data_IF_089472815513
#
_entry.id   IF_089472815513
#
_cell.length_a   1.000
_cell.length_b   1.000
_cell.length_c   1.000
_cell.angle_alpha   90.00
_cell.angle_beta   90.00
_cell.angle_gamma   90.00
#
_symmetry.space_group_name_H-M   'P 1'
#
loop_
_entity.id
_entity.type
_entity.pdbx_description
1 polymer ?
#
# COMPACT_ATOMS: atom_id res chain seq x y z
N UNK A 1 23.18 0.75 19.86
CA UNK A 1 22.49 1.41 18.53
C UNK A 1 22.36 0.69 17.30
N UNK A 2 22.27 -1.21 18.24
CA UNK A 2 21.72 -2.11 17.24
C UNK A 2 20.30 -2.39 17.60
N UNK A 3 19.85 -2.18 18.47
CA UNK A 3 18.05 -2.04 18.50
C UNK A 3 17.43 -1.26 17.92
N UNK A 4 17.93 0.00 17.39
CA UNK A 4 17.17 0.47 16.23
C UNK A 4 17.17 -0.01 14.65
N UNK A 5 18.41 -0.37 14.44
CA UNK A 5 18.52 -1.19 13.29
C UNK A 5 17.61 -2.47 13.11
N UNK A 6 17.30 -3.30 14.47
CA UNK A 6 16.14 -4.60 14.81
C UNK A 6 15.24 -3.92 14.55
N UNK A 7 14.68 -3.21 15.10
CA UNK A 7 13.27 -2.85 15.14
C UNK A 7 12.93 -2.23 13.81
N UNK A 8 13.93 -1.74 13.22
CA UNK A 8 13.55 -1.20 11.74
C UNK A 8 13.52 -2.60 10.67
N UNK A 9 14.04 -3.28 10.63
CA UNK A 9 13.98 -4.60 9.95
C UNK A 9 13.27 -5.47 9.93
N UNK A 10 12.43 -5.37 11.18
CA UNK A 10 10.83 -5.79 11.70
C UNK A 10 9.76 -5.53 11.28
N UNK A 11 9.98 -3.98 10.99
CA UNK A 11 8.66 -3.37 10.46
C UNK A 11 8.74 -3.73 9.25
N UNK A 12 9.98 -3.94 8.30
CA UNK A 12 9.78 -3.82 7.18
C UNK A 12 9.65 -5.62 6.91
N UNK A 13 10.26 -6.57 7.80
CA UNK A 13 9.99 -7.90 6.88
C UNK A 13 7.90 -7.96 7.42
N UNK A 14 7.81 -7.10 8.53
CA UNK A 14 6.26 -7.10 8.50
C UNK A 14 5.05 -7.05 7.36
N UNK A 15 5.53 -5.92 6.89
CA UNK A 15 5.28 -5.38 5.47
C UNK A 15 5.16 -6.32 4.36
N UNK A 16 6.34 -6.49 4.65
CA UNK A 16 6.51 -8.29 3.34
C UNK A 16 5.66 -9.42 3.73
N UNK A 17 5.53 -9.89 4.80
CA UNK A 17 4.58 -10.95 5.00
C UNK A 17 3.14 -10.23 4.65
N UNK A 18 2.87 -9.38 5.20
CA UNK A 18 1.79 -8.53 4.63
C UNK A 18 1.06 -8.54 3.53
N UNK A 19 2.45 -7.80 2.29
CA UNK A 19 2.68 -7.97 0.98
C UNK A 19 1.76 -9.63 0.73
N UNK A 20 2.69 -10.63 1.64
CA UNK A 20 2.60 -12.08 0.96
C UNK A 20 1.18 -12.28 1.01
N UNK A 21 0.55 -12.23 1.75
CA UNK A 21 -0.86 -12.51 2.11
C UNK A 21 -1.91 -12.33 0.64
N UNK A 22 -1.65 -11.34 0.00
CA UNK A 22 -2.14 -11.33 -1.37
C UNK A 22 -2.50 -12.61 -2.22
N UNK A 23 -3.08 -12.43 -3.32
CA UNK A 23 -3.37 -13.63 -3.81
C UNK A 23 -2.42 -14.35 -4.56
N UNK A 24 -1.82 -13.23 -5.06
CA UNK A 24 -0.69 -13.68 -5.95
C UNK A 24 0.63 -14.11 -5.14
N UNK A 25 0.96 -13.33 -3.90
CA UNK A 25 2.09 -14.16 -3.05
C UNK A 25 3.31 -12.94 -3.26
N UNK A 26 4.20 -13.51 -2.36
CA UNK A 26 5.20 -11.93 -2.64
C UNK A 26 6.34 -12.40 -1.44
N UNK A 27 6.65 -13.64 -1.89
CA UNK A 27 7.58 -14.55 -0.88
C UNK A 27 8.80 -13.88 -0.07
N UNK A 28 9.06 -13.45 0.60
CA UNK A 28 10.00 -12.67 1.30
C UNK A 28 11.60 -13.03 0.91
N UNK A 29 12.54 -12.16 0.60
CA UNK A 29 13.68 -12.76 -0.17
C UNK A 29 14.17 -11.29 -0.33
N UNK A 30 15.64 -11.52 -0.25
CA UNK A 30 16.45 -9.89 -0.02
C UNK A 30 16.27 -8.68 -1.07
N UNK A 31 15.62 -8.92 -2.48
CA UNK A 31 15.67 -8.27 -3.30
C UNK A 31 13.99 -7.81 -3.07
N UNK A 32 13.22 -8.67 -2.45
CA UNK A 32 12.02 -7.54 -2.25
C UNK A 32 12.46 -6.82 -0.76
N UNK A 33 12.99 -7.79 -0.17
CA UNK A 33 13.15 -6.35 1.50
C UNK A 33 14.09 -5.05 0.63
N UNK A 34 15.03 -4.96 -0.43
CA UNK A 34 15.42 -3.62 -0.75
C UNK A 34 14.77 -3.12 -1.51
N UNK A 35 13.70 -3.47 -2.14
CA UNK A 35 13.13 -2.83 -3.32
C UNK A 35 11.75 -2.05 -1.87
N UNK A 36 11.26 -2.67 -0.71
CA UNK A 36 10.23 -2.25 0.09
C UNK A 36 11.57 -0.74 0.85
N UNK A 37 12.50 -1.54 1.10
CA UNK A 37 13.52 0.18 2.00
C UNK A 37 13.77 1.23 1.21
N UNK A 38 13.54 1.16 -0.37
CA UNK A 38 13.54 1.95 -1.05
C UNK A 38 12.25 3.25 -1.70
N UNK A 39 11.14 2.23 -1.24
CA UNK A 39 10.13 2.69 -1.89
C UNK A 39 9.30 3.07 -0.36
N UNK A 40 9.59 2.63 0.71
CA UNK A 40 8.73 3.21 2.07
C UNK A 40 9.46 3.54 2.73
N UNK A 41 9.13 4.90 3.74
CA UNK A 41 9.77 4.88 5.00
C UNK A 41 9.16 4.53 6.12
N UNK A 42 9.85 4.49 6.95
CA UNK A 42 9.64 3.37 8.15
C UNK A 42 8.32 3.65 8.80
N UNK A 43 7.63 4.94 8.86
CA UNK A 43 6.49 5.11 8.94
C UNK A 43 5.42 4.38 8.35
N UNK A 44 5.56 4.90 6.81
CA UNK A 44 5.06 4.34 5.55
C UNK A 44 5.14 2.27 5.62
N UNK A 45 5.99 1.88 5.67
CA UNK A 45 6.23 0.77 6.17
C UNK A 45 5.24 -0.08 7.32
N UNK A 46 5.20 0.60 8.50
CA UNK A 46 4.59 0.37 9.69
C UNK A 46 2.56 0.35 8.80
N UNK A 47 2.69 1.54 8.61
CA UNK A 47 0.99 1.67 8.17
C UNK A 47 0.97 0.97 7.04
N UNK A 48 1.65 0.05 6.58
CA UNK A 48 1.42 -0.74 5.01
C UNK A 48 1.18 -2.03 5.94
N UNK A 49 2.19 -2.34 7.17
CA UNK A 49 2.12 -4.42 7.65
C UNK A 49 0.71 -4.20 8.41
N UNK A 50 -0.12 -2.78 8.76
CA UNK A 50 -1.38 -3.07 9.23
C UNK A 50 -2.84 -3.08 8.67
N UNK A 51 -2.49 -2.65 7.03
CA UNK A 51 -3.59 -2.67 6.01
C UNK A 51 -4.38 -3.91 6.36
N UNK A 52 -5.59 -4.01 6.49
CA UNK A 52 -6.23 -5.52 6.44
C UNK A 52 -6.33 -5.73 4.92
N UNK A 53 -6.38 -6.74 4.36
CA UNK A 53 -6.38 -7.37 3.10
C UNK A 53 -7.44 -7.16 2.27
N UNK A 54 -8.73 -6.83 2.84
CA UNK A 54 -9.57 -5.91 2.01
C UNK A 54 -9.36 -4.11 1.88
N UNK A 55 -10.24 -3.81 1.26
CA UNK A 55 -10.54 -1.92 1.39
C UNK A 55 -10.94 -1.83 2.92
N UNK A 56 -10.17 -1.00 2.98
CA UNK A 56 -10.57 0.30 4.52
C UNK A 56 -10.78 0.82 3.92
N UNK A 57 -11.22 2.03 5.50
CA UNK A 57 -11.25 3.16 5.60
C UNK A 57 -10.14 3.69 6.90
N UNK A 58 -10.37 5.53 6.83
CA UNK A 58 -9.43 6.12 7.73
C UNK A 58 -9.53 5.51 9.00
N UNK A 59 -10.96 5.79 9.54
CA UNK A 59 -11.23 5.24 10.91
C UNK A 59 -10.91 4.07 11.64
N UNK A 60 -10.76 2.91 10.44
CA UNK A 60 -10.49 1.39 10.65
C UNK A 60 -9.22 1.52 10.87
N UNK A 61 -8.17 2.41 9.91
CA UNK A 61 -6.65 1.88 10.06
C UNK A 61 -6.53 2.98 11.19
N UNK A 62 -7.02 3.94 11.94
CA UNK A 62 -6.01 4.51 13.12
C UNK A 62 -6.13 3.62 14.26
N UNK A 63 -6.89 2.95 14.79
CA UNK A 63 -7.16 2.06 15.67
C UNK A 63 -5.72 1.06 15.47
N UNK A 64 -5.25 0.64 14.54
CA UNK A 64 -4.70 -0.76 13.57
C UNK A 64 -3.18 0.13 14.03
N UNK A 65 -3.05 1.25 13.51
CA UNK A 65 -1.68 1.84 13.40
C UNK A 65 -1.09 2.84 15.15
N UNK A 66 -2.37 3.29 15.33
CA UNK A 66 -2.42 3.98 16.99
C UNK A 66 -1.72 5.50 16.16
N UNK A 67 -2.17 5.65 15.08
CA UNK A 67 -1.48 7.93 14.89
C UNK A 67 -2.72 8.42 14.26
N UNK A 68 -2.89 9.55 14.90
CA UNK A 68 -3.75 10.27 15.17
C UNK A 68 -4.38 10.51 13.32
N UNK A 69 -5.49 10.76 12.98
CA UNK A 69 -6.22 10.78 11.78
C UNK A 69 -5.76 11.29 11.12
N UNK A 70 -5.69 12.76 11.01
CA UNK A 70 -4.87 13.71 10.44
C UNK A 70 -3.39 13.19 10.08
N UNK A 71 -2.53 12.87 10.72
CA UNK A 71 -1.21 12.35 10.60
C UNK A 71 -1.29 11.12 9.68
N UNK A 72 -2.48 9.99 10.12
CA UNK A 72 -2.65 8.66 9.40
C UNK A 72 -2.86 9.22 7.17
N UNK A 73 -3.74 10.00 7.40
CA UNK A 73 -4.31 10.85 6.35
C UNK A 73 -3.24 11.63 5.05
N UNK A 74 -2.46 12.38 5.98
CA UNK A 74 -1.09 12.89 5.49
C UNK A 74 -0.36 11.88 4.47
N UNK A 75 -0.22 10.33 5.60
CA UNK A 75 0.98 9.59 5.42
C UNK A 75 0.41 8.76 3.97
N UNK A 76 -1.31 8.35 4.18
CA UNK A 76 -1.43 7.68 3.23
C UNK A 76 -1.95 8.76 1.67
N UNK A 77 -1.83 9.52 1.62
CA UNK A 77 -1.60 10.98 0.54
C UNK A 77 -0.73 10.41 -0.06
N UNK A 78 0.16 10.77 1.15
CA UNK A 78 1.91 10.40 0.51
C UNK A 78 2.52 8.96 -0.25
N UNK A 79 1.38 8.17 0.32
CA UNK A 79 1.56 6.73 -0.42
C UNK A 79 1.08 6.29 -1.25
N UNK A 80 -0.40 7.19 -1.64
CA UNK A 80 -1.18 7.26 -2.72
C UNK A 80 -0.22 7.86 -3.80
N UNK A 81 0.43 8.71 -3.79
CA UNK A 81 1.05 9.77 -4.90
C UNK A 81 2.64 8.56 -5.11
N UNK A 82 2.49 7.95 -4.79
CA UNK A 82 3.77 6.68 -4.45
C UNK A 82 3.09 5.78 -5.31
N UNK A 83 1.96 5.53 -5.44
CA UNK A 83 1.36 4.28 -5.88
C UNK A 83 1.48 3.09 -5.02
N UNK A 84 1.90 3.29 -3.67
CA UNK A 84 1.79 2.23 -3.03
C UNK A 84 0.65 2.15 -2.05
N UNK A 85 -0.33 2.93 -1.75
CA UNK A 85 -1.98 2.90 -1.85
C UNK A 85 -2.59 3.28 -2.77
N UNK A 86 -3.84 2.56 -3.15
CA UNK A 86 -5.25 2.66 -4.37
C UNK A 86 -6.05 3.59 -2.97
N UNK A 87 -6.38 4.78 -3.38
CA UNK A 87 -7.29 5.80 -2.59
C UNK A 87 -8.37 5.98 -3.63
N UNK A 88 -9.91 6.06 -3.11
CA UNK A 88 -11.13 6.32 -3.53
C UNK A 88 -12.29 6.41 -2.51
N UNK A 89 -12.73 7.59 -3.07
CA UNK A 89 -13.79 8.14 -2.47
C UNK A 89 -15.50 7.59 -2.72
N UNK A 90 -16.17 7.00 -1.67
CA UNK A 90 -17.52 6.75 -1.99
C UNK A 90 -18.55 7.44 -0.91
N UNK A 91 -19.20 8.27 -1.18
CA UNK A 91 -20.11 8.42 -0.30
C UNK A 91 -19.91 9.50 0.64
N UNK A 92 -18.28 10.41 0.43
CA UNK A 92 -18.27 11.58 1.26
C UNK A 92 -16.94 10.81 2.16
N UNK A 93 -16.62 9.55 2.16
CA UNK A 93 -16.06 8.48 3.15
C UNK A 93 -14.96 7.78 2.12
N UNK A 94 -13.68 8.24 2.48
CA UNK A 94 -12.24 8.21 2.00
C UNK A 94 -12.05 6.39 2.53
N UNK A 95 -11.94 5.52 0.90
CA UNK A 95 -11.33 4.62 1.25
C UNK A 95 -10.11 4.26 0.29
N UNK A 96 -9.13 2.96 1.29
CA UNK A 96 -7.91 2.56 0.65
C UNK A 96 -7.40 1.14 1.18
N UNK A 97 -6.53 1.18 0.01
CA UNK A 97 -6.17 -0.32 -0.36
C UNK A 97 -4.44 -0.26 -0.43
N UNK A 98 -3.94 -0.99 0.11
CA UNK A 98 -2.45 -1.35 -0.35
C UNK A 98 -2.35 -1.87 -1.38
N UNK A 99 -1.24 -1.56 -2.46
CA UNK A 99 -1.39 -1.83 -3.46
C UNK A 99 -0.89 -3.02 -3.50
N UNK A 100 -0.97 -4.04 -4.29
CA UNK A 100 -0.45 -5.55 -5.20
C UNK A 100 1.43 -5.10 -5.37
N UNK A 101 2.12 -6.18 -5.18
CA UNK A 101 3.25 -6.05 -5.62
C UNK A 101 2.99 -6.19 -7.18
N UNK A 102 2.72 -7.23 -7.73
CA UNK A 102 1.79 -7.52 -9.29
C UNK A 102 0.62 -7.00 -9.42
N UNK A 103 0.99 -5.92 -10.42
CA UNK A 103 0.00 -4.95 -11.18
C UNK A 103 -0.70 -5.25 -12.56
N UNK A 104 -1.44 -5.92 -13.22
CA UNK A 104 -1.30 -6.84 -14.18
C UNK A 104 -1.18 -6.06 -15.74
N UNK A 105 -1.39 -6.36 -16.98
CA UNK A 105 -1.14 -5.34 -17.72
C UNK A 105 -3.00 -4.74 -18.24
N UNK A 106 -3.80 -5.26 -18.17
CA UNK A 106 -4.89 -4.69 -18.06
C UNK A 106 -4.96 -3.49 -17.23
N UNK A 107 -4.89 -3.64 -15.72
CA UNK A 107 -5.01 -2.76 -14.86
C UNK A 107 -4.93 -1.50 -14.98
N UNK A 108 -3.78 -1.39 -15.95
CA UNK A 108 -3.11 0.21 -16.13
C UNK A 108 -4.11 1.05 -17.37
N UNK A 109 -4.47 0.04 -18.38
CA UNK A 109 -5.00 0.47 -19.44
C UNK A 109 -6.59 0.78 -19.75
N UNK A 110 -7.20 0.62 -18.61
CA UNK A 110 -8.66 1.27 -18.23
C UNK A 110 -8.75 1.80 -16.80
N UNK A 111 -7.53 2.91 -16.71
CA UNK A 111 -7.10 3.76 -16.08
C UNK A 111 -7.23 5.29 -16.52
N UNK A 112 -7.16 4.85 -17.85
CA UNK A 112 -7.57 6.45 -19.01
C UNK A 112 -8.36 5.72 -20.10
N UNK A 113 -10.01 5.96 -19.22
CA UNK A 113 -10.93 5.69 -20.33
C UNK A 113 -11.02 7.13 -20.85
N UNK A 114 -10.77 7.24 -21.83
CA UNK A 114 -11.37 8.74 -23.22
C UNK A 114 -11.90 8.14 -24.39
N UNK A 115 -12.56 8.76 -25.02
CA UNK A 115 -13.33 8.70 -26.25
C UNK A 115 -12.68 8.35 -27.71
N UNK A 116 -11.15 8.07 -27.40
CA UNK A 116 -10.85 8.25 -28.16
C UNK A 116 -10.15 6.41 -28.36
N UNK A 117 -10.60 5.99 -27.19
CA UNK A 117 -9.43 4.41 -27.48
C UNK A 117 -10.82 3.74 -28.04
N UNK A 118 -10.28 2.18 -28.73
CA UNK A 118 -10.92 1.51 -29.76
C UNK A 118 -11.65 0.20 -28.49
N UNK A 119 -12.54 0.39 -27.65
CA UNK A 119 -12.57 -0.20 -26.45
C UNK A 119 -13.47 -1.52 -27.08
N UNK A 120 -13.55 -1.44 -28.50
CA UNK A 120 -14.28 -3.00 -29.02
C UNK A 120 -13.59 -4.10 -30.01
N UNK A 121 -11.98 -3.26 -30.10
CA UNK A 121 -11.20 -4.19 -30.51
C UNK A 121 -10.12 -4.14 -29.94
N UNK A 122 -10.08 -4.21 -28.53
CA UNK A 122 -9.19 -4.75 -27.14
C UNK A 122 -9.80 -6.01 -25.77
#
# INVERSE_FOLDING_TARGET
MGHLTLAKSEVYKALAQRLDKNPVGAPLNPTLMEILYILFTETQALIGSKFPLEVTSLDHLVPLTGLNPRELENHLNLMADKGLVIDFSRNEVSYYMLSPLVVGFFEYTFMRVNETLPMYEL
#
